data_IF_396854306165
#
_entry.id   IF_396854306165
#
_cell.length_a   1.000
_cell.length_b   1.000
_cell.length_c   1.000
_cell.angle_alpha   90.00
_cell.angle_beta   90.00
_cell.angle_gamma   90.00
#
_symmetry.space_group_name_H-M   'P 1'
#
loop_
_entity.id
_entity.type
_entity.pdbx_description
1 polymer ?
#
# COMPACT_ATOMS: atom_id res chain seq x y z
N UNK A 1 0.24 -20.59 -34.63
CA UNK A 1 1.05 -20.22 -36.03
C UNK A 1 0.75 -19.29 -36.73
N UNK A 2 -0.50 -19.76 -38.13
CA UNK A 2 -0.41 -19.02 -39.15
C UNK A 2 -1.22 -17.74 -38.13
N UNK A 3 -1.96 -17.23 -37.46
CA UNK A 3 -2.18 -15.55 -37.08
C UNK A 3 -1.19 -14.81 -36.32
N UNK A 4 0.13 -15.31 -36.29
CA UNK A 4 1.44 -14.80 -35.76
C UNK A 4 2.16 -14.22 -36.98
N UNK A 5 1.88 -15.02 -38.11
CA UNK A 5 2.95 -14.53 -39.42
C UNK A 5 2.64 -13.49 -40.26
N UNK A 6 0.82 -13.39 -39.82
CA UNK A 6 0.17 -12.27 -40.62
C UNK A 6 0.53 -11.17 -40.28
N UNK A 7 0.78 -10.95 -38.76
CA UNK A 7 1.19 -9.68 -38.29
C UNK A 7 2.58 -9.04 -38.30
N UNK A 8 3.63 -10.12 -38.65
CA UNK A 8 4.85 -9.86 -38.55
C UNK A 8 4.70 -9.06 -40.41
N UNK A 9 3.77 -9.98 -41.10
CA UNK A 9 3.58 -9.57 -42.57
C UNK A 9 3.24 -8.11 -42.78
N UNK A 10 2.30 -7.52 -41.77
CA UNK A 10 2.19 -6.07 -41.90
C UNK A 10 2.81 -4.84 -41.16
N UNK A 11 3.59 -5.38 -40.59
CA UNK A 11 4.80 -4.87 -39.51
C UNK A 11 5.93 -4.27 -40.71
N UNK A 12 5.86 -5.30 -41.57
CA UNK A 12 6.98 -5.20 -42.75
C UNK A 12 6.75 -4.41 -44.13
N UNK A 13 5.56 -4.42 -44.47
CA UNK A 13 4.75 -3.06 -45.22
C UNK A 13 4.43 -1.89 -44.80
N UNK A 14 4.70 -1.68 -43.86
CA UNK A 14 4.53 0.27 -43.47
C UNK A 14 6.05 1.10 -43.40
N UNK A 15 6.87 0.37 -43.18
CA UNK A 15 8.25 0.81 -43.39
C UNK A 15 8.53 1.84 -44.98
N UNK A 16 7.38 2.20 -45.55
CA UNK A 16 7.98 2.70 -46.83
C UNK A 16 6.72 3.73 -47.15
N UNK A 17 6.51 5.10 -46.09
CA UNK A 17 5.37 6.15 -46.14
C UNK A 17 6.76 7.10 -45.50
N UNK A 18 7.43 7.32 -46.05
CA UNK A 18 8.21 8.57 -46.05
C UNK A 18 7.53 9.64 -45.74
N UNK A 19 7.56 10.13 -44.36
CA UNK A 19 7.17 11.04 -43.43
C UNK A 19 8.44 11.53 -43.27
N UNK A 20 8.57 13.25 -43.46
CA UNK A 20 9.75 13.67 -43.06
C UNK A 20 10.15 14.05 -41.27
N UNK A 21 11.05 13.00 -40.66
CA UNK A 21 10.68 12.83 -39.26
C UNK A 21 11.10 14.24 -38.76
N UNK A 22 10.73 14.91 -38.09
CA UNK A 22 11.59 16.26 -37.16
C UNK A 22 12.16 15.50 -36.16
N UNK A 23 13.51 15.91 -35.89
CA UNK A 23 13.96 15.55 -34.72
C UNK A 23 14.48 16.61 -33.79
N UNK A 24 13.93 16.64 -32.94
CA UNK A 24 14.63 17.62 -31.73
C UNK A 24 15.33 17.39 -30.35
N UNK A 25 16.29 17.89 -30.54
CA UNK A 25 16.90 17.20 -28.89
C UNK A 25 16.45 18.13 -27.71
N UNK A 26 16.81 17.48 -26.44
CA UNK A 26 15.29 17.56 -25.50
C UNK A 26 17.02 17.85 -24.41
N UNK A 27 16.54 18.55 -23.63
CA UNK A 27 17.57 18.56 -21.89
C UNK A 27 17.26 17.40 -21.43
N UNK A 28 17.97 16.99 -20.44
CA UNK A 28 17.69 15.79 -19.56
C UNK A 28 16.36 15.81 -18.67
N UNK A 29 15.92 14.76 -19.23
CA UNK A 29 14.37 14.25 -18.82
C UNK A 29 14.75 13.00 -17.70
N UNK A 30 13.42 12.96 -17.14
CA UNK A 30 13.85 11.89 -16.29
C UNK A 30 12.11 11.58 -16.06
N UNK A 31 11.15 12.24 -16.47
CA UNK A 31 9.71 11.70 -16.85
C UNK A 31 9.26 12.17 -17.55
N UNK A 32 8.30 10.89 -18.05
CA UNK A 32 7.28 11.30 -19.82
C UNK A 32 5.87 11.35 -19.24
N UNK A 33 5.22 11.95 -20.19
CA UNK A 33 3.88 12.08 -19.73
C UNK A 33 2.62 12.56 -21.17
N UNK A 34 2.23 11.35 -21.21
CA UNK A 34 1.33 11.35 -22.51
C UNK A 34 -0.02 11.13 -22.38
N UNK A 35 -0.51 12.57 -23.05
CA UNK A 35 -2.16 12.77 -23.21
C UNK A 35 -2.39 12.76 -24.59
N UNK A 36 -4.09 12.57 -24.18
CA UNK A 36 -4.74 12.71 -25.68
C UNK A 36 -4.40 11.80 -26.96
N UNK A 37 -4.47 10.81 -26.58
CA UNK A 37 -4.32 9.46 -27.30
C UNK A 37 -3.14 9.28 -28.38
N UNK A 38 -2.52 10.31 -27.63
CA UNK A 38 -0.23 9.72 -28.37
C UNK A 38 -0.20 8.44 -28.07
N UNK A 39 0.73 8.39 -29.11
CA UNK A 39 1.49 6.91 -29.17
C UNK A 39 3.28 7.08 -29.22
N UNK A 40 3.86 6.52 -28.22
CA UNK A 40 5.14 7.04 -28.02
C UNK A 40 5.79 5.61 -27.50
N UNK A 41 6.68 5.47 -28.81
CA UNK A 41 7.96 5.08 -28.35
C UNK A 41 9.12 5.48 -27.84
N UNK A 42 9.50 4.76 -26.79
CA UNK A 42 10.87 4.90 -25.97
C UNK A 42 11.47 3.81 -25.91
N UNK A 43 12.94 4.31 -25.95
CA UNK A 43 14.13 3.68 -26.88
C UNK A 43 15.56 4.19 -25.94
N UNK A 44 16.64 2.85 -25.47
CA UNK A 44 17.43 3.45 -24.92
C UNK A 44 18.59 4.57 -25.96
N UNK A 45 19.06 5.37 -25.17
CA UNK A 45 20.05 5.91 -26.23
C UNK A 45 21.34 6.58 -25.07
N UNK A 46 22.42 5.84 -24.96
CA UNK A 46 23.29 6.59 -24.94
C UNK A 46 24.07 8.07 -24.53
N UNK A 47 23.16 8.65 -25.56
CA UNK A 47 23.67 10.21 -26.11
C UNK A 47 22.40 11.15 -25.35
N UNK A 48 22.71 12.27 -25.89
CA UNK A 48 21.45 13.36 -25.34
C UNK A 48 20.12 13.02 -25.82
N UNK A 49 19.57 13.15 -24.69
CA UNK A 49 17.66 13.18 -25.00
C UNK A 49 17.33 13.32 -26.23
N UNK A 50 16.74 12.48 -27.41
CA UNK A 50 15.70 13.34 -28.32
C UNK A 50 14.55 12.72 -28.56
N UNK A 51 13.67 13.43 -29.45
CA UNK A 51 12.17 13.26 -29.76
C UNK A 51 12.37 13.09 -31.19
N UNK A 52 11.88 12.28 -31.62
CA UNK A 52 11.55 12.00 -33.21
C UNK A 52 9.36 12.06 -33.18
N UNK A 53 9.21 12.88 -34.60
CA UNK A 53 7.93 12.93 -34.72
C UNK A 53 7.46 13.22 -36.24
N UNK A 54 6.29 13.36 -36.45
CA UNK A 54 5.77 13.60 -37.77
C UNK A 54 4.15 14.53 -37.79
N UNK A 55 4.44 15.89 -38.02
CA UNK A 55 3.59 17.00 -37.73
C UNK A 55 3.77 18.04 -38.83
N UNK A 56 3.02 18.33 -39.33
CA UNK A 56 3.55 19.26 -40.39
C UNK A 56 2.81 21.00 -39.47
N UNK A 57 2.45 21.20 -38.10
CA UNK A 57 2.23 21.94 -38.07
C UNK A 57 2.51 21.96 -36.23
N UNK A 58 3.72 22.93 -35.42
CA UNK A 58 3.85 22.87 -33.66
C UNK A 58 5.04 21.36 -33.74
N UNK A 59 4.88 21.97 -32.35
CA UNK A 59 5.60 20.93 -31.47
C UNK A 59 4.61 20.12 -30.95
N UNK A 60 4.44 18.64 -31.09
CA UNK A 60 3.53 17.82 -30.37
C UNK A 60 3.86 17.92 -28.62
N UNK A 61 4.81 18.56 -28.66
CA UNK A 61 5.47 18.42 -26.74
C UNK A 61 5.72 19.81 -26.12
N UNK A 62 6.03 19.05 -24.90
CA UNK A 62 6.61 20.46 -24.41
C UNK A 62 7.51 20.14 -22.84
N UNK A 63 8.74 20.57 -22.60
CA UNK A 63 9.35 20.20 -21.59
C UNK A 63 9.31 21.24 -20.40
N UNK A 64 9.39 20.72 -19.42
CA UNK A 64 9.03 21.88 -18.10
C UNK A 64 9.54 20.92 -16.93
N UNK A 65 10.41 21.65 -16.62
CA UNK A 65 11.44 20.92 -15.77
C UNK A 65 11.67 19.64 -15.19
N UNK A 66 12.30 18.94 -16.34
CA UNK A 66 12.81 17.77 -16.73
C UNK A 66 11.53 16.90 -16.84
N UNK A 67 10.22 17.17 -17.09
CA UNK A 67 9.49 16.70 -17.57
C UNK A 67 8.96 16.90 -18.96
N UNK A 68 9.05 15.66 -20.04
CA UNK A 68 8.77 15.78 -20.98
C UNK A 68 6.60 15.55 -21.33
N UNK A 69 6.13 16.17 -21.84
CA UNK A 69 4.56 16.24 -21.70
C UNK A 69 4.64 15.97 -23.46
N UNK A 70 3.60 15.09 -23.83
CA UNK A 70 3.52 14.90 -25.42
C UNK A 70 1.72 14.96 -25.04
N UNK A 71 1.56 16.02 -25.84
CA UNK A 71 0.03 16.42 -26.30
C UNK A 71 -0.86 16.19 -27.21
N UNK A 72 -1.79 16.41 -27.53
CA UNK A 72 -2.36 15.51 -28.90
C UNK A 72 -2.17 14.34 -29.14
N UNK A 73 -3.18 13.62 -30.37
CA UNK A 73 -3.30 12.18 -31.28
C UNK A 73 -1.75 12.15 -32.01
N UNK A 74 -1.02 12.09 -31.39
CA UNK A 74 0.36 12.15 -32.45
C UNK A 74 1.45 10.79 -31.89
N UNK A 75 2.25 10.93 -33.19
CA UNK A 75 3.42 9.41 -33.00
C UNK A 75 4.82 10.07 -32.61
N UNK A 76 4.82 9.21 -31.93
CA UNK A 76 6.40 10.14 -31.53
C UNK A 76 7.36 9.14 -30.83
N UNK A 77 8.56 9.30 -31.17
CA UNK A 77 9.52 7.95 -31.10
C UNK A 77 11.09 9.23 -30.06
N UNK A 78 11.14 8.71 -28.65
CA UNK A 78 11.85 8.94 -27.78
C UNK A 78 13.11 8.56 -27.46
N UNK A 79 13.99 9.39 -27.43
CA UNK A 79 15.34 8.46 -26.94
C UNK A 79 16.11 8.57 -25.67
N UNK A 80 16.46 8.21 -24.51
CA UNK A 80 16.60 8.65 -23.17
C UNK A 80 17.56 7.29 -22.76
N UNK A 81 18.37 7.97 -21.88
CA UNK A 81 18.92 6.94 -20.45
C UNK A 81 19.16 6.87 -19.23
N UNK A 82 18.08 7.79 -18.79
CA UNK A 82 17.57 7.53 -17.45
C UNK A 82 16.42 8.29 -17.03
N UNK A 83 15.53 7.48 -17.76
CA UNK A 83 13.68 7.69 -17.58
C UNK A 83 13.54 6.85 -16.13
N UNK A 84 12.83 7.40 -14.98
CA UNK A 84 12.64 7.40 -14.07
C UNK A 84 11.32 7.04 -14.09
N UNK A 85 10.09 7.50 -14.76
CA UNK A 85 9.01 7.98 -14.58
C UNK A 85 8.28 8.12 -15.92
N UNK A 86 7.29 7.06 -15.80
CA UNK A 86 6.34 7.36 -17.21
C UNK A 86 4.98 7.37 -16.94
N UNK A 87 3.97 8.48 -17.10
CA UNK A 87 2.59 8.40 -16.92
C UNK A 87 1.72 8.36 -18.37
N UNK A 88 0.93 7.62 -18.60
CA UNK A 88 0.08 7.80 -19.63
C UNK A 88 -1.20 7.74 -19.33
N UNK A 89 -2.30 8.64 -20.15
CA UNK A 89 -3.68 8.92 -19.42
C UNK A 89 -4.32 9.10 -21.38
N UNK A 90 -5.77 9.56 -21.26
CA UNK A 90 -6.33 9.33 -22.22
C UNK A 90 -6.42 8.67 -23.18
N UNK A 91 -6.68 7.43 -22.72
CA UNK A 91 -6.33 6.57 -24.26
C UNK A 91 -4.80 6.51 -24.45
N UNK A 92 -3.84 7.08 -25.01
CA UNK A 92 -2.44 6.92 -25.02
C UNK A 92 -2.27 5.82 -25.22
N UNK A 93 -1.26 5.39 -26.23
CA UNK A 93 -0.21 4.37 -25.94
C UNK A 93 1.38 4.41 -25.81
N UNK A 94 1.51 3.65 -25.02
CA UNK A 94 3.24 3.57 -24.72
C UNK A 94 3.87 2.29 -24.83
N UNK A 95 5.00 2.36 -25.96
CA UNK A 95 6.36 1.45 -25.91
C UNK A 95 7.30 1.49 -25.39
N UNK A 96 7.95 0.91 -24.55
CA UNK A 96 9.18 0.69 -23.72
C UNK A 96 10.41 -0.25 -24.02
N UNK A 97 11.30 -0.12 -24.48
CA UNK A 97 12.76 -0.78 -25.01
C UNK A 97 13.72 -0.25 -24.55
N UNK A 98 13.75 0.21 -23.34
CA UNK A 98 14.85 1.10 -22.75
C UNK A 98 14.82 2.26 -22.75
N UNK A 99 16.24 2.50 -22.06
CA UNK A 99 16.68 4.22 -21.21
C UNK A 99 15.89 4.13 -20.07
N UNK A 100 16.24 3.25 -19.51
CA UNK A 100 15.56 3.29 -18.09
C UNK A 100 16.49 3.49 -16.92
N UNK A 101 16.43 4.42 -15.85
CA UNK A 101 17.03 4.05 -14.46
C UNK A 101 16.64 2.87 -13.56
N UNK A 102 17.27 2.89 -12.92
CA UNK A 102 17.59 1.74 -11.92
C UNK A 102 16.09 1.09 -11.34
N UNK A 103 15.55 2.21 -10.84
CA UNK A 103 13.93 2.64 -10.34
C UNK A 103 13.52 3.09 -11.39
N UNK A 104 12.35 2.40 -11.66
CA UNK A 104 11.28 2.94 -12.88
C UNK A 104 9.84 2.81 -12.46
N UNK A 105 8.82 4.03 -12.26
CA UNK A 105 7.52 3.75 -11.95
C UNK A 105 6.74 3.98 -13.70
N UNK A 106 5.87 3.58 -13.49
CA UNK A 106 4.61 3.39 -14.88
C UNK A 106 3.43 3.55 -14.28
N UNK A 107 2.42 4.41 -14.49
CA UNK A 107 1.10 4.95 -14.41
C UNK A 107 0.86 4.59 -15.07
N UNK A 108 -0.41 4.21 -15.40
CA UNK A 108 -1.41 4.52 -16.72
C UNK A 108 -2.76 4.26 -16.22
N UNK A 109 -3.45 5.67 -16.31
CA UNK A 109 -4.86 5.82 -16.48
C UNK A 109 -5.28 6.25 -17.67
N UNK A 110 -7.10 6.36 -17.39
CA UNK A 110 -8.02 6.86 -18.57
C UNK A 110 -7.65 5.99 -19.64
N UNK A 111 -7.52 4.55 -19.73
CA UNK A 111 -7.76 3.61 -20.70
C UNK A 111 -6.50 3.23 -21.64
N UNK A 112 -5.44 4.24 -21.04
CA UNK A 112 -4.25 3.70 -21.60
C UNK A 112 -3.35 2.33 -22.08
N UNK A 113 -2.79 2.06 -22.75
CA UNK A 113 -2.12 1.00 -22.86
C UNK A 113 -0.23 1.32 -23.19
N UNK A 114 0.27 0.20 -22.21
CA UNK A 114 1.53 0.58 -21.53
C UNK A 114 2.21 -0.97 -22.22
N UNK A 115 3.65 -1.12 -22.85
CA UNK A 115 4.47 -1.98 -23.16
C UNK A 115 5.36 -2.28 -22.74
N UNK A 116 6.67 -2.52 -21.71
CA UNK A 116 7.63 -2.45 -21.15
C UNK A 116 8.34 -3.67 -21.36
N UNK A 117 9.55 -3.86 -22.11
CA UNK A 117 10.53 -4.51 -22.31
C UNK A 117 11.74 -4.30 -21.67
N UNK A 118 12.45 -4.75 -20.64
CA UNK A 118 13.40 -3.97 -19.76
C UNK A 118 13.72 -5.15 -18.62
N UNK A 119 14.73 -4.80 -18.20
CA UNK A 119 15.59 -5.12 -16.73
C UNK A 119 15.93 -4.29 -16.07
N UNK A 120 15.19 -3.97 -14.82
CA UNK A 120 15.15 -3.00 -14.01
C UNK A 120 15.58 -3.63 -12.38
N UNK A 121 16.32 -3.12 -11.78
CA UNK A 121 16.12 -3.43 -10.56
C UNK A 121 15.19 -3.24 -9.54
N UNK A 122 14.30 -2.10 -9.94
CA UNK A 122 13.08 -2.14 -9.05
C UNK A 122 12.05 -1.36 -9.69
N UNK A 123 10.90 -2.23 -10.18
CA UNK A 123 9.41 -1.61 -10.46
C UNK A 123 8.36 -1.12 -9.83
N UNK A 124 7.70 -0.04 -10.24
CA UNK A 124 6.42 -0.09 -9.82
C UNK A 124 5.27 0.56 -10.75
N UNK A 125 4.01 -0.48 -10.23
CA UNK A 125 3.35 -0.37 -11.66
C UNK A 125 2.01 0.25 -10.89
N UNK A 126 1.30 1.36 -11.12
CA UNK A 126 -0.18 1.54 -11.30
C UNK A 126 -0.81 1.70 -12.30
N UNK A 127 -2.11 0.72 -12.46
CA UNK A 127 -2.82 0.55 -13.25
C UNK A 127 -4.43 1.08 -12.85
N UNK A 128 -4.92 2.06 -13.31
CA UNK A 128 -6.28 2.83 -12.97
C UNK A 128 -6.88 2.89 -14.30
N UNK A 129 -8.12 3.05 -13.78
CA UNK A 129 -9.41 3.57 -14.49
C UNK A 129 -8.99 2.50 -16.45
N UNK A 130 -9.62 1.47 -16.45
CA UNK A 130 -9.44 0.40 -17.59
C UNK A 130 -8.25 0.43 -18.21
N UNK A 131 -7.12 1.01 -17.51
CA UNK A 131 -5.43 0.96 -18.34
C UNK A 131 -5.13 -0.80 -18.19
N UNK A 132 -4.28 -0.45 -19.62
CA UNK A 132 -3.54 -1.88 -19.65
C UNK A 132 -2.23 -2.29 -19.22
N UNK A 133 -1.49 -2.55 -18.52
CA UNK A 133 0.36 -2.49 -18.55
C UNK A 133 0.65 -4.10 -19.08
N UNK A 134 1.36 -4.26 -19.70
CA UNK A 134 2.46 -5.19 -19.87
C UNK A 134 3.81 -5.45 -19.46
N UNK A 135 4.42 -6.24 -19.26
CA UNK A 135 5.37 -5.99 -18.51
C UNK A 135 6.40 -6.80 -19.22
N UNK A 136 7.92 -7.09 -19.44
CA UNK A 136 8.50 -8.44 -19.82
C UNK A 136 9.91 -8.53 -19.29
N UNK A 137 10.64 -9.13 -19.27
CA UNK A 137 12.74 -9.13 -19.09
C UNK A 137 12.27 -10.08 -17.63
N UNK A 138 13.46 -8.93 -16.81
CA UNK A 138 13.61 -9.41 -15.60
C UNK A 138 13.55 -8.25 -14.62
N UNK A 139 13.28 -8.57 -13.10
CA UNK A 139 13.44 -7.54 -12.19
C UNK A 139 13.84 -8.44 -10.56
N UNK A 140 14.49 -7.12 -9.85
CA UNK A 140 14.75 -8.07 -8.40
C UNK A 140 13.27 -7.64 -7.93
N UNK A 141 12.85 -5.93 -8.21
CA UNK A 141 11.45 -6.04 -7.06
C UNK A 141 10.45 -5.55 -7.91
N UNK A 142 9.49 -5.89 -7.73
CA UNK A 142 8.25 -5.41 -8.57
C UNK A 142 6.98 -5.59 -7.68
N UNK A 143 6.27 -3.98 -7.88
CA UNK A 143 4.99 -3.50 -7.10
C UNK A 143 4.05 -3.18 -8.08
N UNK A 144 2.83 -4.05 -7.70
CA UNK A 144 1.64 -3.91 -8.61
C UNK A 144 0.63 -3.18 -8.04
N UNK A 145 -0.16 -2.56 -8.42
CA UNK A 145 -1.11 -1.69 -7.67
C UNK A 145 -1.83 -1.53 -8.82
N UNK A 146 -3.54 -2.26 -8.87
CA UNK A 146 -4.35 -2.29 -10.38
C UNK A 146 -5.76 -2.24 -9.72
N UNK A 147 -6.44 -0.78 -10.38
CA UNK A 147 -7.60 -0.76 -9.65
C UNK A 147 -8.82 -0.21 -10.83
N UNK A 148 -9.97 0.00 -10.87
CA UNK A 148 -11.13 0.52 -11.67
C UNK A 148 -10.93 -0.18 -12.68
N UNK A 149 -11.11 -1.40 -13.10
CA UNK A 149 -11.28 -2.39 -13.69
C UNK A 149 -9.95 -2.91 -14.50
N UNK A 150 -8.63 -2.03 -14.32
CA UNK A 150 -7.19 -2.32 -14.61
C UNK A 150 -6.87 -3.35 -14.96
N UNK A 151 -6.31 -3.61 -15.78
CA UNK A 151 -5.30 -5.15 -16.13
C UNK A 151 -3.79 -4.79 -16.17
N UNK A 152 -2.79 -6.04 -15.12
CA UNK A 152 -1.36 -5.82 -15.74
C UNK A 152 -1.01 -7.06 -16.01
N UNK A 153 -0.25 -7.58 -17.09
CA UNK A 153 0.11 -8.40 -17.41
C UNK A 153 1.88 -8.60 -17.19
N UNK A 154 2.40 -9.33 -16.15
CA UNK A 154 3.68 -9.40 -15.82
C UNK A 154 3.74 -10.62 -15.77
N UNK A 155 3.27 -12.10 -16.81
CA UNK A 155 3.80 -12.82 -16.92
C UNK A 155 4.74 -13.43 -17.06
N UNK A 156 5.31 -12.49 -18.01
CA UNK A 156 6.60 -12.75 -18.73
C UNK A 156 7.95 -11.89 -18.37
N UNK A 157 7.52 -11.06 -17.23
CA UNK A 157 8.32 -10.30 -15.87
C UNK A 157 9.01 -11.34 -15.04
N UNK A 158 10.25 -11.64 -15.28
CA UNK A 158 10.90 -12.74 -13.87
C UNK A 158 11.16 -12.07 -13.11
N UNK A 159 10.12 -11.86 -11.71
CA UNK A 159 10.47 -10.87 -10.58
C UNK A 159 10.89 -11.80 -9.34
N UNK A 160 12.16 -11.32 -8.63
CA UNK A 160 12.68 -11.94 -7.77
C UNK A 160 11.80 -12.27 -6.28
N UNK A 161 11.05 -10.64 -6.09
CA UNK A 161 10.36 -10.19 -5.05
C UNK A 161 9.23 -9.77 -6.31
N UNK A 162 7.97 -10.01 -5.55
CA UNK A 162 6.89 -9.35 -6.11
C UNK A 162 5.63 -8.93 -4.85
N UNK A 163 5.20 -7.85 -5.29
CA UNK A 163 3.87 -7.35 -4.39
C UNK A 163 2.96 -7.03 -5.19
N UNK A 164 1.59 -8.00 -4.82
CA UNK A 164 0.85 -7.27 -5.98
C UNK A 164 -0.70 -7.18 -5.32
N UNK A 165 -1.27 -6.02 -5.61
CA UNK A 165 -3.03 -5.24 -4.99
C UNK A 165 -3.60 -5.08 -6.41
N UNK A 166 -4.51 -6.09 -6.26
CA UNK A 166 -5.95 -5.92 -7.13
C UNK A 166 -7.08 -4.81 -6.37
N UNK A 167 -7.27 -4.57 -7.33
CA UNK A 167 -9.03 -3.82 -6.63
C UNK A 167 -9.75 -3.66 -7.33
N UNK A 168 -11.29 -3.61 -7.11
CA UNK A 168 -12.46 -3.19 -8.15
C UNK A 168 -12.34 -3.57 -9.38
N UNK A 169 -12.61 -4.91 -9.60
CA UNK A 169 -12.63 -5.86 -11.19
C UNK A 169 -10.70 -5.71 -11.45
N UNK A 170 -9.90 -5.52 -11.29
CA UNK A 170 -9.15 -5.22 -11.92
C UNK A 170 -8.52 -6.84 -11.75
N UNK A 171 -7.80 -6.81 -12.98
CA UNK A 171 -6.77 -8.31 -13.23
C UNK A 171 -5.38 -7.96 -13.23
N UNK A 172 -4.51 -8.57 -12.01
CA UNK A 172 -2.82 -9.03 -12.49
C UNK A 172 -2.23 -10.25 -12.77
N UNK A 173 -1.98 -10.14 -13.54
CA UNK A 173 -0.99 -11.69 -13.81
C UNK A 173 0.40 -11.48 -13.76
N UNK A 174 0.80 -12.27 -13.02
CA UNK A 174 2.69 -12.19 -12.01
C UNK A 174 3.21 -13.74 -12.08
N UNK A 175 4.52 -13.43 -12.51
CA UNK A 175 5.72 -14.27 -12.18
C UNK A 175 6.22 -14.02 -11.22
N UNK A 176 6.57 -14.90 -10.00
CA UNK A 176 7.78 -14.32 -9.24
C UNK A 176 8.60 -15.64 -8.52
N UNK A 177 10.07 -15.67 -8.84
CA UNK A 177 10.76 -16.36 -8.16
C UNK A 177 11.26 -16.92 -6.88
N UNK A 178 10.94 -16.10 -5.91
CA UNK A 178 11.61 -16.32 -4.62
C UNK A 178 10.15 -15.88 -3.76
N UNK A 179 9.69 -14.74 -3.77
CA UNK A 179 8.69 -14.11 -3.19
C UNK A 179 7.44 -13.66 -3.67
N UNK A 180 6.34 -13.97 -3.30
CA UNK A 180 5.37 -12.87 -3.64
C UNK A 180 4.40 -12.89 -2.74
N UNK A 181 3.74 -12.02 -2.61
CA UNK A 181 2.91 -11.44 -1.21
C UNK A 181 1.39 -10.47 -2.53
N UNK A 182 0.46 -10.69 -1.98
CA UNK A 182 -0.78 -10.68 -2.80
C UNK A 182 -1.86 -10.09 -1.94
N UNK A 183 -2.25 -8.76 -2.42
CA UNK A 183 -3.55 -8.29 -1.94
C UNK A 183 -4.83 -8.47 -3.03
N UNK A 184 -6.10 -9.24 -2.80
CA UNK A 184 -7.20 -8.50 -3.84
C UNK A 184 -8.26 -8.25 -2.91
N UNK A 185 -8.91 -7.14 -2.81
CA UNK A 185 -10.19 -6.62 -3.01
C UNK A 185 -11.15 -6.76 -3.92
N UNK A 186 -12.48 -6.75 -3.85
CA UNK A 186 -13.45 -7.20 -4.03
C UNK A 186 -13.60 -7.91 -5.22
N UNK A 187 -14.14 -7.60 -6.66
CA UNK A 187 -14.43 -8.47 -7.59
C UNK A 187 -13.12 -8.99 -8.52
N UNK A 188 -11.75 -8.13 -7.86
CA UNK A 188 -10.82 -8.46 -8.89
C UNK A 188 -9.96 -9.40 -8.86
N UNK A 189 -8.73 -10.31 -9.53
CA UNK A 189 -7.94 -10.89 -9.81
C UNK A 189 -7.01 -11.45 -9.64
N UNK A 190 -5.86 -12.33 -8.72
CA UNK A 190 -4.95 -12.21 -9.61
C UNK A 190 -4.02 -13.58 -9.78
N UNK A 191 -3.27 -13.82 -11.02
CA UNK A 191 -2.88 -15.11 -11.35
C UNK A 191 -1.29 -15.34 -11.19
N UNK A 192 -0.88 -16.09 -10.74
CA UNK A 192 0.07 -16.34 -10.42
C UNK A 192 0.51 -17.48 -11.36
N UNK A 193 1.74 -16.88 -12.13
CA UNK A 193 2.07 -17.84 -12.98
C UNK A 193 3.48 -18.63 -12.55
N UNK A 194 3.95 -19.96 -12.57
CA UNK A 194 4.90 -20.82 -11.73
C UNK A 194 5.62 -20.99 -13.40
N UNK A 195 7.12 -20.56 -12.84
CA UNK A 195 7.79 -21.13 -14.30
C UNK A 195 8.07 -22.77 -13.74
N UNK A 196 8.13 -23.16 -15.09
CA UNK A 196 7.75 -24.95 -14.85
C UNK A 196 9.33 -25.23 -14.80
N UNK A 197 9.70 -25.38 -13.73
CA UNK A 197 11.05 -25.43 -13.38
C UNK A 197 11.14 -27.15 -13.66
N UNK A 198 10.89 -27.40 -14.96
CA UNK A 198 11.90 -29.14 -14.92
C UNK A 198 12.01 -29.90 -13.45
N UNK A 199 11.26 -30.92 -14.11
CA UNK A 199 11.82 -32.42 -13.39
C UNK A 199 13.46 -32.33 -13.42
N UNK A 200 14.10 -32.40 -12.02
CA UNK A 200 15.07 -33.29 -11.60
C UNK A 200 15.34 -33.27 -10.53
N UNK A 201 15.24 -34.23 -9.95
CA UNK A 201 15.80 -34.93 -9.03
C UNK A 201 16.06 -34.15 -7.55
N UNK A 202 15.69 -34.59 -6.36
CA UNK A 202 16.72 -35.13 -5.49
C UNK A 202 17.74 -34.16 -4.78
N UNK A 203 17.49 -33.85 -3.63
CA UNK A 203 18.51 -33.34 -2.61
C UNK A 203 19.72 -32.31 -2.66
N UNK A 204 19.51 -31.45 -1.95
CA UNK A 204 20.18 -30.49 -1.40
C UNK A 204 20.43 -30.26 -0.22
N UNK A 205 21.38 -30.37 0.66
CA UNK A 205 21.36 -29.68 1.74
C UNK A 205 21.72 -28.51 2.34
N UNK A 206 20.72 -28.18 3.49
CA UNK A 206 20.83 -26.53 3.67
C UNK A 206 21.75 -26.45 4.46
N UNK A 207 22.97 -26.19 4.17
CA UNK A 207 24.13 -26.12 5.10
C UNK A 207 23.94 -24.16 5.34
N UNK A 208 23.65 -24.08 6.51
CA UNK A 208 23.90 -22.62 7.09
C UNK A 208 25.56 -22.14 7.12
N UNK A 209 25.65 -21.18 6.39
CA UNK A 209 26.83 -20.46 6.44
C UNK A 209 26.81 -18.61 7.08
N UNK A 210 27.15 -19.01 8.51
CA UNK A 210 27.46 -17.21 9.12
C UNK A 210 28.58 -16.96 8.18
N UNK A 211 27.93 -15.61 8.06
CA UNK A 211 29.35 -14.64 7.29
C UNK A 211 29.27 -13.29 7.93
N UNK A 212 30.66 -13.90 8.66
CA UNK A 212 31.31 -12.91 9.42
C UNK A 212 31.84 -11.70 8.56
N UNK A 213 32.00 -10.00 8.86
CA UNK A 213 32.27 -9.07 8.02
C UNK A 213 33.60 -8.73 9.13
N UNK A 214 34.72 -8.64 8.26
CA UNK A 214 36.01 -8.69 8.75
C UNK A 214 36.27 -6.95 7.62
N UNK A 215 36.57 -6.44 8.17
CA UNK A 215 37.20 -4.57 7.65
C UNK A 215 38.55 -4.61 6.96
N UNK A 216 38.81 -3.42 6.86
CA UNK A 216 40.31 -3.03 5.85
C UNK A 216 40.02 -2.85 4.70
N UNK A 217 40.57 -2.09 3.68
CA UNK A 217 41.50 -0.78 3.59
C UNK A 217 41.73 -0.35 2.46
N UNK A 218 42.34 0.78 2.46
CA UNK A 218 42.05 2.12 1.71
C UNK A 218 43.11 1.73 -0.17
N UNK A 219 43.09 2.29 -0.61
CA UNK A 219 44.54 2.95 -1.94
C UNK A 219 43.72 2.76 -3.22
N UNK A 220 44.14 3.99 -4.38
CA UNK A 220 44.21 4.88 -4.56
C UNK A 220 44.50 5.20 -5.66
N UNK A 221 43.86 6.15 -6.23
CA UNK A 221 44.47 7.15 -7.37
C UNK A 221 43.62 8.32 -8.04
N UNK A 222 45.05 9.50 -7.80
CA UNK A 222 45.37 10.44 -8.89
C UNK A 222 44.65 11.99 -8.84
N UNK A 223 45.39 12.58 -8.50
CA UNK A 223 45.07 13.99 -8.40
C UNK A 223 45.66 14.24 -9.74
N UNK A 224 44.83 15.57 -10.44
CA UNK A 224 45.23 16.35 -11.58
C UNK A 224 44.51 17.74 -11.41
N UNK A 225 45.14 19.02 -10.71
CA UNK A 225 44.72 20.46 -10.57
C UNK A 225 45.09 20.87 -12.38
N UNK A 226 44.21 21.60 -12.40
CA UNK A 226 44.27 22.98 -13.51
C UNK A 226 42.66 23.37 -12.61
N UNK A 227 42.93 25.09 -13.32
CA UNK A 227 42.21 25.97 -12.22
C UNK A 227 41.15 26.46 -13.19
N UNK A 228 39.86 26.18 -12.87
CA UNK A 228 38.66 26.91 -13.47
C UNK A 228 37.84 27.73 -12.12
N UNK A 229 38.04 28.97 -12.02
CA UNK A 229 37.28 29.51 -10.40
C UNK A 229 36.07 29.80 -10.69
N UNK A 230 34.89 28.72 -10.98
CA UNK A 230 33.30 29.04 -11.26
C UNK A 230 32.58 28.60 -9.78
N UNK A 231 33.65 28.11 -8.96
CA UNK A 231 32.42 27.23 -7.67
C UNK A 231 32.25 28.21 -6.39
N UNK A 232 32.95 29.43 -6.60
CA UNK A 232 33.03 30.43 -5.21
C UNK A 232 31.36 30.84 -4.82
N UNK A 233 30.71 31.08 -6.06
CA UNK A 233 29.28 31.94 -6.34
C UNK A 233 28.44 30.67 -6.16
N UNK A 234 27.88 29.84 -6.06
CA UNK A 234 27.42 28.63 -6.20
C UNK A 234 27.47 28.06 -4.84
N UNK A 235 28.53 28.18 -3.84
CA UNK A 235 28.67 27.34 -2.20
C UNK A 235 27.59 28.54 -1.22
N UNK A 236 27.27 29.53 -1.98
CA UNK A 236 25.91 30.53 -0.85
C UNK A 236 24.68 29.56 -1.35
N UNK A 237 24.09 29.51 -1.98
CA UNK A 237 22.94 28.82 -2.58
C UNK A 237 22.59 27.43 -1.92
N UNK A 238 23.75 26.28 -1.88
CA UNK A 238 23.87 24.96 -1.79
C UNK A 238 24.09 24.51 -0.23
N UNK A 239 23.64 25.64 0.74
CA UNK A 239 23.92 25.62 2.01
C UNK A 239 22.92 25.69 3.20
N UNK A 240 21.92 25.19 2.58
CA UNK A 240 20.20 24.74 3.54
C UNK A 240 20.46 22.93 3.33
N UNK A 241 21.38 22.73 3.31
CA UNK A 241 21.50 21.21 3.79
C UNK A 241 19.98 21.45 5.18
N UNK A 242 18.90 20.77 4.55
CA UNK A 242 17.47 20.13 4.60
C UNK A 242 18.08 19.09 6.09
N UNK A 243 18.55 19.62 6.79
CA UNK A 243 18.38 18.74 8.18
C UNK A 243 17.29 17.37 8.35
N UNK A 244 17.32 16.84 7.64
CA UNK A 244 16.31 15.61 7.87
C UNK A 244 16.68 15.04 9.23
N UNK A 245 15.53 15.80 10.14
CA UNK A 245 15.42 15.02 11.52
C UNK A 245 14.69 13.79 11.01
N UNK A 246 14.97 12.88 12.19
CA UNK A 246 14.39 11.66 11.79
C UNK A 246 12.55 11.82 12.79
N UNK A 247 11.70 12.16 11.23
CA UNK A 247 10.22 12.23 11.74
C UNK A 247 9.64 11.22 12.50
N UNK A 248 9.71 11.59 13.72
CA UNK A 248 8.90 10.50 15.04
C UNK A 248 7.84 10.50 15.29
N UNK A 249 7.32 9.31 15.02
CA UNK A 249 6.26 9.12 14.64
C UNK A 249 5.24 8.26 16.11
N UNK A 250 4.59 8.44 16.18
CA UNK A 250 3.40 8.69 17.72
C UNK A 250 2.08 7.70 17.22
N UNK A 251 1.66 7.78 16.38
CA UNK A 251 0.34 7.36 15.64
C UNK A 251 0.70 6.21 14.40
N UNK A 252 1.42 6.78 13.29
CA UNK A 252 1.44 5.99 12.45
C UNK A 252 2.49 4.68 12.46
N UNK A 253 1.68 3.91 11.66
CA UNK A 253 2.06 2.25 12.67
C UNK A 253 1.21 1.05 12.45
N UNK A 254 1.67 -0.23 12.50
CA UNK A 254 1.14 -0.95 13.13
C UNK A 254 1.16 -1.12 14.58
N UNK A 255 -0.66 -1.41 15.20
CA UNK A 255 -0.38 -1.69 17.09
C UNK A 255 -1.37 -2.45 17.43
N UNK A 256 -0.92 -3.46 17.89
CA UNK A 256 -1.75 -4.68 18.60
C UNK A 256 -2.34 -4.31 20.30
N UNK A 257 -3.39 -4.59 20.12
CA UNK A 257 -3.84 -4.11 21.90
C UNK A 257 -4.83 -5.43 22.06
N UNK A 258 -4.97 -5.67 23.75
CA UNK A 258 -6.01 -6.13 24.37
C UNK A 258 -7.23 -5.58 24.28
N UNK A 259 -8.22 -6.24 23.77
CA UNK A 259 -9.83 -5.01 23.73
C UNK A 259 -10.90 -5.93 24.56
N UNK A 260 -11.61 -5.70 25.42
CA UNK A 260 -12.94 -5.64 26.17
C UNK A 260 -13.68 -4.80 25.97
N UNK A 261 -14.60 -5.19 27.30
CA UNK A 261 -15.97 -4.19 27.18
C UNK A 261 -16.57 -3.91 29.14
N UNK A 262 -16.61 -2.82 29.11
CA UNK A 262 -16.68 -2.25 30.57
C UNK A 262 -17.89 -1.14 30.10
N UNK A 263 -18.57 -1.87 31.56
CA UNK A 263 -19.93 -0.89 32.10
C UNK A 263 -19.54 0.48 32.34
N UNK A 264 -18.49 0.82 32.91
CA UNK A 264 -17.95 1.86 34.00
C UNK A 264 -16.57 2.51 33.93
N UNK A 265 -15.82 3.45 33.98
CA UNK A 265 -14.18 3.81 33.39
C UNK A 265 -14.00 3.40 34.81
N UNK A 266 -13.16 2.37 34.44
CA UNK A 266 -11.80 1.90 35.12
C UNK A 266 -12.34 0.37 35.67
N UNK A 267 -13.58 -0.22 35.32
CA UNK A 267 -14.36 -1.35 35.64
C UNK A 267 -14.14 -2.34 34.27
N UNK A 268 -12.76 -3.61 34.11
CA UNK A 268 -12.50 -4.14 33.28
C UNK A 268 -13.27 -5.32 33.34
N UNK A 269 -14.35 -5.16 32.46
CA UNK A 269 -15.58 -6.66 32.46
C UNK A 269 -16.71 -5.88 32.54
N UNK A 270 -17.86 -7.22 32.29
CA UNK A 270 -19.24 -6.40 32.25
C UNK A 270 -19.54 -6.82 33.09
N UNK A 271 -20.55 -6.47 34.00
CA UNK A 271 -21.60 -6.09 35.32
C UNK A 271 -22.02 -8.17 35.85
N UNK A 272 -22.54 -8.56 36.46
CA UNK A 272 -23.21 -9.87 36.59
C UNK A 272 -24.45 -10.11 36.37
N UNK A 273 -25.07 -8.81 36.26
CA UNK A 273 -26.39 -9.02 35.05
C UNK A 273 -26.38 -9.26 33.61
N UNK A 274 -25.19 -8.77 32.92
CA UNK A 274 -24.85 -9.29 31.38
C UNK A 274 -24.28 -10.83 31.38
N UNK A 275 -24.45 -11.38 31.63
CA UNK A 275 -23.97 -12.68 31.97
C UNK A 275 -23.82 -13.17 30.55
N UNK A 276 -24.08 -13.05 29.37
CA UNK A 276 -24.14 -13.54 28.40
C UNK A 276 -23.42 -12.68 26.95
N UNK A 277 -22.87 -11.51 27.63
CA UNK A 277 -21.53 -10.68 27.49
C UNK A 277 -20.08 -10.80 27.87
N UNK A 278 -20.18 -11.87 28.61
CA UNK A 278 -18.66 -12.00 28.71
C UNK A 278 -17.58 -12.24 27.58
N UNK A 279 -16.54 -11.01 27.98
CA UNK A 279 -15.49 -11.62 26.87
C UNK A 279 -14.64 -12.63 27.35
N UNK A 280 -13.88 -13.35 26.87
CA UNK A 280 -13.09 -14.57 26.95
C UNK A 280 -11.31 -13.83 25.80
N UNK A 281 -10.64 -14.04 27.20
CA UNK A 281 -9.38 -13.61 27.28
C UNK A 281 -8.60 -14.37 27.05
N UNK A 282 -7.60 -14.17 25.78
CA UNK A 282 -7.30 -12.88 24.91
C UNK A 282 -7.93 -12.57 23.86
N UNK A 283 -8.72 -11.58 23.61
CA UNK A 283 -9.80 -11.18 22.80
C UNK A 283 -8.29 -9.58 22.28
N UNK A 284 -8.26 -9.41 20.89
CA UNK A 284 -7.32 -8.77 20.61
C UNK A 284 -7.50 -7.74 19.35
N UNK A 285 -7.10 -6.56 19.14
CA UNK A 285 -7.26 -5.64 18.19
C UNK A 285 -6.42 -5.51 17.72
N UNK A 286 -6.35 -4.86 16.43
CA UNK A 286 -5.47 -4.74 15.20
C UNK A 286 -5.36 -3.19 14.71
N UNK A 287 -4.88 -2.07 14.58
CA UNK A 287 -4.89 -0.72 14.47
C UNK A 287 -3.54 -0.72 13.74
N UNK A 288 -4.06 0.00 12.29
CA UNK A 288 -3.24 0.26 11.34
C UNK A 288 -3.66 1.38 10.87
N UNK A 289 -2.71 2.90 11.16
CA UNK A 289 -2.45 3.46 11.37
C UNK A 289 -1.97 4.17 10.01
N UNK A 290 -2.30 4.57 8.69
CA UNK A 290 -1.65 4.89 7.69
C UNK A 290 -0.65 6.29 7.05
N UNK A 291 -1.47 6.94 8.12
CA UNK A 291 -0.84 8.47 8.03
C UNK A 291 -1.12 9.37 8.88
N UNK A 292 0.33 9.89 9.66
CA UNK A 292 0.36 10.93 10.29
C UNK A 292 1.15 12.11 10.29
N UNK A 293 0.39 13.69 10.34
CA UNK A 293 0.98 14.71 10.42
C UNK A 293 0.85 15.53 11.64
N UNK A 294 1.67 16.18 11.96
CA UNK A 294 3.10 17.17 13.44
C UNK A 294 2.39 18.67 12.78
N UNK A 295 1.34 19.03 13.48
CA UNK A 295 1.41 20.36 13.30
C UNK A 295 2.15 20.91 14.90
N UNK A 296 3.19 22.45 14.67
CA UNK A 296 3.76 22.57 16.21
C UNK A 296 3.39 23.45 16.37
N UNK A 297 2.87 24.00 17.92
CA UNK A 297 2.24 24.36 18.66
C UNK A 297 3.04 25.02 19.39
N UNK A 298 3.82 26.48 18.54
CA UNK A 298 4.29 27.41 19.23
C UNK A 298 6.10 26.65 19.57
N UNK A 299 6.12 25.91 19.66
CA UNK A 299 7.66 24.82 20.16
C UNK A 299 7.21 23.80 19.28
N UNK A 300 8.82 23.54 19.58
CA UNK A 300 9.57 22.34 18.86
C UNK A 300 9.06 21.00 19.96
N UNK A 301 8.71 21.09 21.13
CA UNK A 301 7.98 20.17 22.52
C UNK A 301 6.69 19.97 22.22
N UNK A 302 6.11 20.27 21.71
CA UNK A 302 4.82 20.92 22.02
C UNK A 302 4.20 20.35 20.54
N UNK A 303 3.51 19.47 20.07
CA UNK A 303 2.94 19.24 18.47
C UNK A 303 1.36 18.85 18.91
N UNK A 304 0.12 19.30 17.78
CA UNK A 304 -0.18 18.78 17.57
C UNK A 304 -0.54 17.69 16.68
N UNK A 305 -1.13 16.05 16.93
CA UNK A 305 -1.39 15.14 15.95
C UNK A 305 -2.92 14.75 15.38
N UNK A 306 -2.44 14.67 14.07
CA UNK A 306 -3.44 14.24 13.19
C UNK A 306 -3.48 13.11 12.24
N UNK A 307 -4.05 12.27 11.88
CA UNK A 307 -4.03 11.70 11.14
C UNK A 307 -5.07 10.39 10.34
N UNK A 308 -5.09 9.10 10.03
CA UNK A 308 -5.85 8.59 9.64
C UNK A 308 -5.44 7.30 9.89
N UNK A 309 -6.44 6.04 10.45
CA UNK A 309 -6.04 4.82 11.05
C UNK A 309 -7.38 4.08 10.92
N UNK A 310 -7.55 2.78 10.90
CA UNK A 310 -8.44 1.65 10.61
C UNK A 310 -7.71 0.68 11.92
N UNK A 311 -9.08 0.59 12.93
CA UNK A 311 -9.00 -0.57 14.17
C UNK A 311 -9.85 -1.93 13.59
N UNK A 312 -9.35 -2.96 13.89
CA UNK A 312 -10.34 -4.32 14.01
C UNK A 312 -10.22 -5.12 15.41
N UNK A 313 -11.74 -4.77 16.08
CA UNK A 313 -11.32 -5.51 17.10
C UNK A 313 -11.94 -7.55 17.20
N UNK A 314 -11.34 -7.97 17.40
CA UNK A 314 -11.68 -9.21 17.82
C UNK A 314 -12.02 -9.69 18.95
N UNK A 315 -13.06 -9.56 19.32
CA UNK A 315 -13.85 -10.13 20.57
C UNK A 315 -14.35 -11.58 21.36
N UNK A 316 -13.84 -12.40 21.77
CA UNK A 316 -14.05 -13.89 21.59
C UNK A 316 -15.58 -13.92 22.26
N UNK A 317 -16.52 -14.03 22.40
CA UNK A 317 -17.32 -14.08 23.47
C UNK A 317 -17.42 -15.58 24.33
N UNK A 318 -17.34 -15.70 25.41
CA UNK A 318 -17.31 -16.89 26.12
C UNK A 318 -18.49 -17.51 26.35
N UNK A 319 -19.45 -17.21 25.83
CA UNK A 319 -20.74 -17.68 26.00
C UNK A 319 -21.03 -18.51 24.54
N UNK A 320 -21.83 -19.38 24.53
CA UNK A 320 -21.93 -20.14 22.68
C UNK A 320 -23.79 -18.96 22.91
N UNK A 321 -23.55 -18.00 22.54
CA UNK A 321 -24.69 -17.18 21.94
C UNK A 321 -24.82 -16.57 20.82
N UNK A 322 -25.86 -15.95 20.57
CA UNK A 322 -25.97 -15.79 18.99
C UNK A 322 -26.57 -14.41 19.24
N UNK A 323 -26.55 -13.66 17.63
CA UNK A 323 -27.24 -12.00 18.19
C UNK A 323 -28.54 -12.46 17.30
N UNK A 324 -29.75 -11.90 18.07
CA UNK A 324 -30.89 -11.48 17.23
C UNK A 324 -31.14 -10.03 17.09
N UNK A 325 -31.14 -9.97 16.36
CA UNK A 325 -31.90 -8.53 15.33
C UNK A 325 -33.30 -8.25 15.49
N UNK A 326 -33.87 -7.80 16.20
CA UNK A 326 -35.17 -7.40 16.42
C UNK A 326 -35.44 -5.72 15.72
N UNK A 327 -36.47 -5.48 15.25
CA UNK A 327 -37.09 -4.46 14.25
C UNK A 327 -36.55 -3.16 15.15
N UNK A 328 -36.20 -2.76 16.43
CA UNK A 328 -36.57 -1.93 17.44
C UNK A 328 -34.85 -2.24 18.20
N UNK A 329 -34.12 -3.70 18.60
CA UNK A 329 -33.39 -3.88 19.13
C UNK A 329 -32.20 -4.99 19.25
N UNK A 330 -31.07 -4.88 19.78
CA UNK A 330 -30.30 -6.05 19.21
C UNK A 330 -29.76 -6.49 21.20
N UNK A 331 -30.30 -7.69 21.00
CA UNK A 331 -30.37 -8.92 22.31
C UNK A 331 -29.41 -9.93 21.76
N UNK A 332 -28.53 -10.64 22.24
CA UNK A 332 -27.80 -11.56 22.49
C UNK A 332 -28.82 -13.12 23.16
N UNK A 333 -29.03 -14.10 22.83
CA UNK A 333 -29.29 -14.88 23.48
C UNK A 333 -28.52 -16.32 22.95
N UNK A 334 -28.72 -17.17 24.28
CA UNK A 334 -28.29 -18.52 23.62
C UNK A 334 -28.40 -19.01 22.88
N UNK A 335 -27.69 -19.86 22.66
CA UNK A 335 -27.55 -20.50 20.94
C UNK A 335 -28.51 -21.89 20.43
N UNK A 336 -29.40 -21.89 19.91
CA UNK A 336 -30.43 -22.65 20.05
C UNK A 336 -30.19 -24.21 20.16
N UNK A 337 -30.83 -24.69 20.60
CA UNK A 337 -30.73 -26.58 20.91
C UNK A 337 -29.64 -26.94 21.74
N UNK A 338 -29.31 -25.86 22.46
CA UNK A 338 -27.73 -26.37 23.13
C UNK A 338 -26.63 -27.04 22.79
N UNK A 339 -26.63 -26.92 21.57
CA UNK A 339 -25.21 -26.93 20.68
C UNK A 339 -24.23 -26.43 21.21
N UNK A 340 -23.27 -27.15 21.59
CA UNK A 340 -21.53 -26.30 21.97
C UNK A 340 -21.08 -25.85 20.89
N UNK A 341 -20.54 -24.16 20.51
CA UNK A 341 -20.29 -23.58 20.01
C UNK A 341 -18.82 -23.84 20.08
N UNK A 342 -17.83 -24.13 18.86
CA UNK A 342 -16.67 -24.50 19.15
C UNK A 342 -15.85 -22.58 18.69
N UNK A 343 -16.10 -21.88 18.22
CA UNK A 343 -16.01 -20.69 17.98
C UNK A 343 -17.20 -19.42 18.07
N UNK A 344 -17.26 -18.50 19.49
CA UNK A 344 -17.67 -17.61 18.26
C UNK A 344 -17.52 -16.13 18.68
N UNK A 345 -17.09 -15.70 17.86
CA UNK A 345 -16.19 -13.98 17.78
C UNK A 345 -16.95 -13.18 17.33
N UNK A 346 -17.17 -11.93 17.80
CA UNK A 346 -17.53 -10.75 17.47
C UNK A 346 -16.10 -10.03 16.86
N UNK A 347 -16.48 -9.50 15.65
CA UNK A 347 -15.54 -8.73 14.83
C UNK A 347 -16.27 -7.19 14.35
N UNK A 348 -15.42 -6.16 15.07
CA UNK A 348 -15.52 -4.76 15.06
C UNK A 348 -14.84 -3.99 13.95
N UNK A 349 -14.82 -2.90 13.36
CA UNK A 349 -14.35 -2.53 12.35
C UNK A 349 -14.42 -0.97 12.42
N UNK A 350 -13.43 -0.15 12.97
CA UNK A 350 -13.71 1.26 12.49
C UNK A 350 -12.46 1.84 11.91
N UNK A 351 -13.12 3.16 11.03
CA UNK A 351 -11.87 4.30 10.77
C UNK A 351 -11.80 5.46 11.80
N UNK A 352 -10.56 5.61 11.99
CA UNK A 352 -10.20 6.31 13.12
C UNK A 352 -9.70 7.86 12.75
N UNK A 353 -9.40 8.95 13.51
CA UNK A 353 -8.80 10.22 13.00
C UNK A 353 -8.51 10.56 14.72
N UNK A 354 -6.97 10.69 14.87
CA UNK A 354 -6.51 10.68 16.07
C UNK A 354 -6.58 12.46 16.11
N UNK A 355 -6.77 13.33 17.36
CA UNK A 355 -7.13 14.36 17.74
C UNK A 355 -5.76 14.84 19.05
N UNK A 356 -4.49 14.66 18.38
CA UNK A 356 -3.35 14.08 19.53
C UNK A 356 -3.08 15.76 20.14
N UNK A 357 -2.46 15.46 21.44
CA UNK A 357 -1.71 16.65 21.81
C UNK A 357 -0.28 15.78 22.05
N UNK A 358 0.78 16.44 21.21
CA UNK A 358 2.00 15.54 22.19
C UNK A 358 3.42 16.29 22.12
N UNK A 359 3.54 15.84 23.61
CA UNK A 359 4.51 16.19 24.16
C UNK A 359 5.53 15.65 24.34
N UNK A 360 6.80 16.32 23.82
CA UNK A 360 8.38 15.46 23.89
C UNK A 360 9.48 16.23 24.35
N UNK A 361 10.42 15.47 25.02
CA UNK A 361 11.38 15.62 25.94
C UNK A 361 12.19 16.10 25.33
N UNK A 362 12.64 15.84 24.15
CA UNK A 362 14.02 15.68 23.26
C UNK A 362 13.86 16.02 21.81
N UNK A 363 13.01 16.59 21.03
CA UNK A 363 13.18 17.19 20.01
C UNK A 363 13.61 16.49 18.78
N UNK A 364 13.75 15.45 18.01
CA UNK A 364 14.69 15.19 16.93
C UNK A 364 15.81 14.43 17.40
N UNK A 365 15.89 13.74 18.96
CA UNK A 365 16.73 12.85 19.12
C UNK A 365 15.99 11.20 18.55
N UNK A 366 16.91 10.02 18.31
CA UNK A 366 15.71 8.74 17.85
C UNK A 366 15.62 8.24 19.52
N UNK A 367 16.32 9.04 20.74
CA UNK A 367 15.64 8.44 22.06
C UNK A 367 15.00 9.53 22.53
N UNK A 368 14.09 10.51 22.02
CA UNK A 368 12.72 10.86 22.38
C UNK A 368 11.78 10.76 23.22
N UNK A 369 11.49 10.57 24.81
CA UNK A 369 10.46 10.01 25.12
C UNK A 369 9.26 10.84 25.15
N UNK A 370 8.27 10.57 24.43
CA UNK A 370 7.11 11.23 23.98
C UNK A 370 5.77 10.95 25.23
N UNK A 371 4.83 11.66 25.57
CA UNK A 371 3.76 11.32 26.07
C UNK A 371 2.19 12.13 25.27
N UNK A 372 1.61 11.46 24.71
CA UNK A 372 0.94 11.51 23.91
C UNK A 372 -1.06 11.69 24.87
N UNK A 373 -1.80 13.13 24.32
CA UNK A 373 -3.01 12.15 25.25
C UNK A 373 -3.99 13.53 24.13
N UNK A 374 -5.11 12.74 24.27
CA UNK A 374 -6.07 13.15 23.36
C UNK A 374 -7.93 12.48 22.79
N UNK A 375 -7.87 13.08 22.02
CA UNK A 375 -9.23 12.02 21.54
C UNK A 375 -9.28 11.16 20.49
N UNK A 376 -9.71 10.23 19.40
CA UNK A 376 -9.58 9.25 18.59
C UNK A 376 -11.54 9.44 18.20
N UNK A 377 -11.40 10.06 17.09
CA UNK A 377 -12.80 10.23 16.39
C UNK A 377 -13.08 8.57 15.66
N UNK A 378 -14.19 8.10 15.97
CA UNK A 378 -14.03 7.12 14.92
C UNK A 378 -15.36 6.45 14.29
N UNK A 379 -15.33 6.22 12.99
CA UNK A 379 -16.14 5.27 12.44
C UNK A 379 -16.66 4.34 12.11
N UNK A 380 -17.67 3.68 12.80
CA UNK A 380 -17.40 2.28 12.78
C UNK A 380 -18.31 1.63 11.46
N UNK A 381 -17.97 0.86 10.35
CA UNK A 381 -18.58 0.59 9.12
C UNK A 381 -18.45 -1.11 9.47
N UNK A 382 -17.76 -1.95 10.29
CA UNK A 382 -18.38 -3.11 10.52
C UNK A 382 -18.60 -3.85 11.92
N UNK A 383 -19.75 -4.54 11.37
CA UNK A 383 -20.23 -5.52 12.64
C UNK A 383 -20.15 -7.15 12.20
N UNK A 384 -19.49 -8.30 12.64
CA UNK A 384 -19.64 -9.10 12.31
C UNK A 384 -19.33 -10.67 12.91
N UNK A 385 -20.52 -11.26 13.24
CA UNK A 385 -20.45 -12.66 14.31
C UNK A 385 -20.05 -13.68 13.23
N UNK A 386 -18.77 -14.38 14.04
CA UNK A 386 -18.50 -15.74 13.26
C UNK A 386 -18.59 -16.75 14.21
N UNK A 387 -19.37 -17.35 13.93
CA UNK A 387 -19.69 -18.63 14.55
C UNK A 387 -19.51 -19.70 13.79
N UNK A 388 -19.09 -21.17 14.71
CA UNK A 388 -18.74 -22.21 14.39
C UNK A 388 -18.76 -23.36 15.38
N UNK A 389 -19.70 -24.62 14.46
CA UNK A 389 -20.01 -25.58 15.69
C UNK A 389 -19.47 -27.38 14.72
N UNK A 390 -19.78 -27.99 15.54
CA UNK A 390 -19.43 -29.33 15.27
C UNK A 390 -20.95 -30.32 14.84
N UNK A 391 -20.93 -30.83 13.53
CA UNK A 391 -22.05 -31.55 13.42
C UNK A 391 -22.08 -33.18 13.44
N UNK A 392 -23.15 -33.10 14.66
CA UNK A 392 -23.32 -34.61 15.15
C UNK A 392 -23.63 -35.73 13.91
N UNK A 393 -22.86 -35.38 12.77
CA UNK A 393 -23.05 -37.15 12.07
C UNK A 393 -21.19 -37.37 11.74
N UNK A 394 -21.44 -38.59 11.39
CA UNK A 394 -20.36 -39.72 11.26
C UNK A 394 -19.16 -39.04 10.96
N UNK A 395 -19.35 -37.92 10.25
CA UNK A 395 -18.12 -37.30 9.25
C UNK A 395 -18.09 -36.31 10.02
N UNK A 396 -17.13 -35.48 10.46
CA UNK A 396 -16.11 -34.48 10.79
C UNK A 396 -16.27 -33.42 10.11
N UNK A 397 -17.79 -32.81 9.95
CA UNK A 397 -18.13 -31.57 8.71
C UNK A 397 -17.77 -30.56 9.54
N UNK A 398 -17.10 -29.39 9.96
CA UNK A 398 -16.99 -28.28 10.50
C UNK A 398 -18.26 -27.36 9.62
N UNK A 399 -19.29 -26.52 10.03
CA UNK A 399 -19.65 -25.63 9.50
C UNK A 399 -19.49 -24.63 10.18
N UNK A 400 -19.22 -23.33 9.33
CA UNK A 400 -19.25 -21.98 9.81
C UNK A 400 -20.45 -21.31 9.03
N UNK A 401 -20.81 -20.55 10.28
CA UNK A 401 -21.54 -19.22 10.06
C UNK A 401 -21.44 -18.27 10.27
N UNK A 402 -21.43 -16.89 8.92
CA UNK A 402 -21.36 -15.99 9.14
C UNK A 402 -22.28 -14.55 9.48
N UNK A 403 -22.91 -14.05 10.11
CA UNK A 403 -23.80 -13.22 9.97
C UNK A 403 -23.28 -11.83 10.19
N UNK A 404 -23.50 -11.11 9.07
CA UNK A 404 -22.90 -9.84 8.59
C UNK A 404 -24.31 -8.85 8.74
N UNK A 405 -24.22 -7.70 9.39
CA UNK A 405 -25.23 -7.13 10.06
C UNK A 405 -25.01 -5.85 10.71
N UNK A 406 -25.41 -4.44 10.29
CA UNK A 406 -25.01 -3.50 10.91
C UNK A 406 -26.26 -3.60 12.18
N UNK A 407 -25.91 -4.18 13.65
CA UNK A 407 -26.36 -4.75 14.44
C UNK A 407 -26.84 -3.39 15.76
N UNK A 408 -27.96 -2.42 15.24
CA UNK A 408 -27.85 -1.17 16.11
C UNK A 408 -26.78 -0.39 16.30
N UNK A 409 -25.46 -1.02 16.10
CA UNK A 409 -24.40 -0.01 16.33
C UNK A 409 -24.84 1.19 16.46
N UNK A 410 -24.16 2.06 17.53
CA UNK A 410 -23.77 3.64 16.95
C UNK A 410 -22.29 3.95 16.08
N UNK A 411 -22.56 4.41 14.97
CA UNK A 411 -21.80 4.83 13.66
C UNK A 411 -20.68 5.37 13.89
N UNK A 412 -20.80 6.43 14.99
CA UNK A 412 -19.80 7.62 15.36
C UNK A 412 -19.37 6.91 16.83
N UNK A 413 -18.17 7.11 16.99
CA UNK A 413 -17.49 6.86 18.45
C UNK A 413 -16.51 8.13 18.64
N UNK A 414 -16.08 8.04 19.84
CA UNK A 414 -15.61 9.19 20.63
C UNK A 414 -14.33 8.33 21.41
N UNK A 415 -13.34 7.81 21.02
CA UNK A 415 -12.68 7.62 22.56
C UNK A 415 -11.54 8.63 22.89
N UNK A 416 -11.47 8.38 24.69
CA UNK A 416 -10.49 9.12 25.01
C UNK A 416 -8.64 8.18 24.54
N UNK A 417 -7.83 8.74 24.91
CA UNK A 417 -6.05 7.84 24.70
C UNK A 417 -5.06 8.69 24.91
N UNK A 418 -4.62 7.72 25.98
CA UNK A 418 -3.06 8.32 26.34
C UNK A 418 -1.69 7.15 25.51
N UNK A 419 -0.87 7.99 25.50
CA UNK A 419 -0.12 7.10 25.05
C UNK A 419 1.48 7.79 25.64
N UNK A 420 2.50 6.40 25.69
CA UNK A 420 3.48 6.83 26.84
C UNK A 420 4.45 6.04 25.62
N UNK A 421 5.55 6.57 25.04
CA UNK A 421 6.92 6.05 24.02
C UNK A 421 7.95 6.49 24.08
N UNK A 422 8.92 5.96 23.40
CA UNK A 422 10.30 6.48 23.56
C UNK A 422 10.30 6.27 21.91
N UNK A 423 11.03 7.05 21.13
CA UNK A 423 11.13 7.05 19.73
C UNK A 423 10.26 7.09 18.56
N UNK A 424 10.13 5.86 18.38
CA UNK A 424 8.74 5.28 17.43
C UNK A 424 7.80 4.44 18.23
N UNK A 425 8.43 3.90 19.05
CA UNK A 425 7.69 2.96 20.40
C UNK A 425 6.72 3.69 21.32
N UNK A 426 5.63 2.91 21.46
CA UNK A 426 4.52 3.59 21.85
C UNK A 426 3.88 2.44 23.13
N UNK A 427 3.22 2.80 24.50
CA UNK A 427 2.09 1.83 24.65
C UNK A 427 1.00 3.05 24.69
N UNK A 428 -0.14 2.29 24.63
CA UNK A 428 -1.47 3.32 24.50
C UNK A 428 -2.81 2.07 25.01
N UNK A 429 -3.37 3.52 25.93
CA UNK A 429 -4.58 2.88 26.61
C UNK A 429 -5.72 4.00 25.22
N UNK A 430 -6.51 3.53 25.55
CA UNK A 430 -8.11 4.00 24.52
C UNK A 430 -9.21 3.48 25.42
N UNK A 431 -10.29 4.29 25.58
CA UNK A 431 -11.46 3.83 26.19
C UNK A 431 -12.67 4.77 25.52
N UNK A 432 -13.65 4.42 24.86
CA UNK A 432 -14.78 4.49 24.30
C UNK A 432 -15.62 5.42 25.51
N UNK A 433 -15.71 6.69 24.74
CA UNK A 433 -16.95 7.37 25.47
C UNK A 433 -18.61 7.61 25.16
N UNK A 434 -18.56 7.07 24.05
CA UNK A 434 -19.90 6.60 24.00
C UNK A 434 -19.96 5.02 23.93
N UNK A 435 -21.37 4.61 23.68
CA UNK A 435 -21.60 2.92 24.21
C UNK A 435 -21.71 2.52 22.66
N UNK A 436 -21.15 1.18 22.43
CA UNK A 436 -21.04 0.27 21.06
C UNK A 436 -22.50 0.61 20.67
N UNK A 437 -23.75 -0.05 20.97
CA UNK A 437 -24.39 0.38 20.17
C UNK A 437 -25.57 1.93 21.07
N UNK A 438 -27.02 1.90 20.43
CA UNK A 438 -27.48 2.94 19.97
C UNK A 438 -28.13 3.66 21.39
N UNK A 439 -28.39 4.37 22.20
CA UNK A 439 -29.31 4.43 22.95
C UNK A 439 -30.86 3.03 23.39
N UNK A 440 -30.93 2.48 23.98
CA UNK A 440 -32.07 1.55 24.08
C UNK A 440 -32.35 0.91 23.13
N UNK A 441 -31.56 0.53 22.39
CA UNK A 441 -31.39 -0.61 21.35
C UNK A 441 -30.28 -2.02 21.17
N UNK A 442 -29.62 -1.65 22.59
CA UNK A 442 -28.65 -2.70 22.66
C UNK A 442 -28.17 -2.57 24.26
N UNK A 443 -27.03 -3.03 24.70
CA UNK A 443 -26.68 -2.99 26.13
C UNK A 443 -25.55 -1.99 25.93
N UNK A 444 -25.29 -1.03 27.29
CA UNK A 444 -24.56 0.05 27.62
C UNK A 444 -22.74 0.17 27.26
N UNK A 445 -22.84 -1.15 26.69
CA UNK A 445 -21.03 -1.21 26.73
C UNK A 445 -20.81 -0.29 26.24
N UNK A 446 -19.13 0.26 27.03
CA UNK A 446 -18.15 0.75 26.23
C UNK A 446 -16.66 -0.03 25.63
N UNK A 447 -16.07 0.29 24.89
CA UNK A 447 -14.59 -0.66 24.49
C UNK A 447 -13.66 0.02 24.78
N UNK A 448 -12.72 -0.51 25.48
CA UNK A 448 -11.09 -0.45 25.61
C UNK A 448 -10.11 -1.33 25.01
N UNK A 449 -9.24 -0.75 24.55
CA UNK A 449 -8.12 -1.05 24.37
C UNK A 449 -6.88 -0.20 24.94
N UNK A 450 -5.70 -1.68 25.37
CA UNK A 450 -4.73 -1.40 25.88
C UNK A 450 -3.73 -1.75 24.90
N UNK A 451 -2.28 -1.59 24.33
CA UNK A 451 -1.47 -1.87 23.75
C UNK A 451 -0.15 -1.33 23.28
N UNK A 452 0.09 -1.94 22.28
CA UNK A 452 1.58 -1.50 21.67
C UNK A 452 1.71 -1.07 20.44
N UNK A 453 2.90 0.05 20.04
CA UNK A 453 2.84 -0.30 18.48
C UNK A 453 4.21 -1.68 18.20
N UNK A 454 3.79 -2.39 17.17
CA UNK A 454 4.84 -3.25 16.79
C UNK A 454 5.30 -2.94 15.67
N UNK A 455 5.21 -2.18 14.80
CA UNK A 455 5.59 -1.84 13.32
C UNK A 455 5.37 -0.32 13.40
N UNK A 456 6.36 0.70 13.50
CA UNK A 456 6.13 2.14 13.10
C UNK A 456 6.76 2.24 12.04
N UNK A 457 6.24 3.02 10.91
CA UNK A 457 6.45 2.88 9.62
C UNK A 457 6.47 5.16 9.42
#
# INVERSE_FOLDING_TARGET
MKQLFISTMLMLVMQLAYGQDNTDKLSRITKIVTNDQSTVTIDSDNGEASISYSQETGKPYRVKEGVLFIDGANEVRITTSNLSQLETNDASTAVVNGGLSNGFEVIGNDASSVAIYASLNKVVVQSNDASSISLSGTCSSLNVVANDASTVQAGDMKAEFVVAKSYDAATIIVTGITNIDTQINDESNIEILRDAISDMADSVNIVEREVEVEGGSEADIYNGDDDLNFGKDMDKWSKKKLKWRPNQRVWAGIELSMVGFSDKVFEFGTSDADNLWKIDQPSVSLHINLFEHKYKLGTDYLKFVSGLGFQWDFLRLKEDVTIINSKDKVDIVAYPNGQELKKNTLILGQIQIPLLLNINTNPGSKRNFHIDGGVVVGYRFKQQLNQEFNSSSSYKTQVETKIKSQFHQNPFDISGTVRLGIGNWSVFGMYDMASLYKKDEGPGFKVWNVGVTVIPF
#
